data_IF_886226264126
#
_entry.id   IF_886226264126
#
_cell.length_a   1.000
_cell.length_b   1.000
_cell.length_c   1.000
_cell.angle_alpha   90.00
_cell.angle_beta   90.00
_cell.angle_gamma   90.00
#
_symmetry.space_group_name_H-M   'P 1'
#
loop_
_entity.id
_entity.type
_entity.pdbx_description
1 polymer ?
#
# COMPACT_ATOMS: atom_id res chain seq x y z
N UNK A 1 22.25 -13.96 10.71
CA UNK A 1 21.07 -14.47 10.02
C UNK A 1 19.82 -13.59 9.95
N UNK A 2 19.36 -13.08 8.83
CA UNK A 2 17.75 -12.34 9.14
C UNK A 2 17.05 -13.25 9.04
N UNK A 3 17.35 -14.62 8.54
CA UNK A 3 16.32 -15.50 8.68
C UNK A 3 14.74 -15.78 10.09
N UNK A 4 15.00 -14.63 10.39
CA UNK A 4 13.58 -14.80 11.44
C UNK A 4 12.75 -13.40 11.54
N UNK A 5 13.06 -12.61 11.09
CA UNK A 5 12.29 -11.33 10.68
C UNK A 5 11.06 -11.49 10.26
N UNK A 6 10.19 -11.36 11.04
CA UNK A 6 8.87 -11.27 10.46
C UNK A 6 8.76 -10.47 9.17
N UNK A 7 8.81 -10.93 8.09
CA UNK A 7 8.59 -10.38 6.52
C UNK A 7 7.47 -9.92 6.30
N UNK A 8 6.23 -10.15 7.13
CA UNK A 8 4.89 -9.79 6.89
C UNK A 8 4.25 -8.56 8.21
N UNK A 9 3.61 -7.69 7.88
CA UNK A 9 2.75 -7.26 8.65
C UNK A 9 1.10 -6.90 8.30
N UNK A 10 0.43 -6.92 9.38
CA UNK A 10 -1.18 -6.34 9.16
C UNK A 10 -0.97 -5.22 9.44
N UNK A 11 -1.63 -4.33 8.71
CA UNK A 11 -1.42 -2.92 8.82
C UNK A 11 -3.33 -2.55 8.78
N UNK A 12 -3.56 -1.49 9.75
CA UNK A 12 -4.93 -0.43 9.43
C UNK A 12 -4.49 1.15 9.43
N UNK A 13 -5.20 1.83 8.34
CA UNK A 13 -4.99 3.03 8.43
C UNK A 13 -5.96 4.23 7.42
N UNK A 14 -5.97 5.41 7.73
CA UNK A 14 -6.26 6.17 6.87
C UNK A 14 -5.03 6.20 5.70
N UNK A 15 -5.58 6.38 3.94
CA UNK A 15 -4.76 6.56 3.03
C UNK A 15 -4.70 8.66 2.95
N UNK A 16 -3.79 8.76 3.36
CA UNK A 16 -3.13 10.07 3.03
C UNK A 16 -3.01 10.63 1.69
N UNK A 17 -2.35 9.61 0.68
CA UNK A 17 -1.97 10.41 -0.39
C UNK A 17 -1.67 8.87 -1.61
N UNK A 18 -1.98 9.20 -3.19
CA UNK A 18 -1.98 8.07 -3.89
C UNK A 18 -1.13 8.24 -5.15
N UNK A 19 -0.07 7.75 -5.44
CA UNK A 19 0.53 7.73 -6.90
C UNK A 19 0.46 6.77 -7.56
N UNK A 20 0.23 6.90 -8.78
CA UNK A 20 0.34 5.92 -9.79
C UNK A 20 1.38 6.53 -11.06
N UNK A 21 2.42 5.27 -11.23
CA UNK A 21 3.77 5.57 -11.98
C UNK A 21 3.76 4.47 -13.01
N UNK A 22 4.15 4.68 -14.01
CA UNK A 22 4.42 3.48 -14.77
C UNK A 22 5.84 4.05 -15.86
N UNK A 23 6.19 2.96 -16.27
CA UNK A 23 7.32 3.27 -17.24
C UNK A 23 7.96 2.00 -18.18
N UNK A 24 9.13 1.99 -18.73
CA UNK A 24 10.01 1.16 -19.15
C UNK A 24 10.90 0.51 -18.94
N UNK A 25 11.65 -1.01 -18.40
CA UNK A 25 12.30 -1.38 -17.63
C UNK A 25 13.58 -1.20 -18.58
N UNK A 26 14.48 -1.87 -18.32
CA UNK A 26 15.76 -1.82 -19.69
C UNK A 26 15.75 -2.71 -20.48
N UNK A 27 14.94 -3.59 -20.04
CA UNK A 27 14.89 -5.28 -21.12
C UNK A 27 13.53 -4.67 -21.76
N UNK A 28 12.96 -3.63 -21.99
CA UNK A 28 12.04 -3.15 -22.56
C UNK A 28 10.75 -3.81 -22.25
N UNK A 29 10.20 -4.65 -20.75
CA UNK A 29 9.40 -4.58 -20.73
C UNK A 29 7.82 -3.38 -19.76
N UNK A 30 7.21 -3.75 -20.03
CA UNK A 30 6.66 -2.30 -19.03
C UNK A 30 6.37 -2.79 -17.89
N UNK A 31 6.09 -1.61 -16.83
CA UNK A 31 6.03 -1.64 -15.78
C UNK A 31 5.18 -0.99 -14.84
N UNK A 32 4.34 -1.06 -13.62
CA UNK A 32 3.57 -0.42 -13.19
C UNK A 32 3.47 -0.28 -12.10
N UNK A 33 3.35 0.72 -11.41
CA UNK A 33 3.30 0.53 -9.99
C UNK A 33 2.28 2.06 -9.23
N UNK A 34 1.64 0.98 -8.27
CA UNK A 34 0.77 2.03 -7.05
C UNK A 34 1.34 2.29 -5.98
N UNK A 35 1.66 3.59 -5.42
CA UNK A 35 2.51 3.74 -4.40
C UNK A 35 1.23 4.51 -3.07
N UNK A 36 0.51 4.35 -2.13
CA UNK A 36 0.20 5.00 -0.91
C UNK A 36 0.84 4.70 0.04
N UNK A 37 0.00 6.29 0.93
CA UNK A 37 1.09 6.03 2.19
C UNK A 37 -0.20 6.12 3.26
N UNK A 38 0.08 4.80 4.63
CA UNK A 38 -1.13 4.71 5.69
C UNK A 38 -0.65 5.25 6.67
N UNK A 39 -1.65 6.06 7.54
CA UNK A 39 -1.48 6.83 8.56
C UNK A 39 -2.44 5.92 9.53
N UNK A 40 -1.63 5.34 10.95
CA UNK A 40 -2.45 4.94 12.11
C UNK A 40 -2.65 5.63 12.94
N UNK A 41 -2.54 6.72 12.92
CA UNK A 41 -2.63 7.96 14.30
C UNK A 41 -1.55 8.48 14.82
N UNK A 42 -0.05 7.42 14.60
CA UNK A 42 0.88 7.79 15.01
C UNK A 42 2.36 8.36 13.77
N UNK A 43 2.46 7.01 13.14
CA UNK A 43 3.24 6.36 12.14
C UNK A 43 2.90 6.57 10.87
N UNK A 44 3.29 6.84 9.81
CA UNK A 44 3.59 7.02 8.23
C UNK A 44 4.59 5.86 7.67
N UNK A 45 3.53 4.67 6.94
CA UNK A 45 4.35 3.63 6.18
C UNK A 45 4.09 3.56 4.30
N UNK A 46 4.61 3.70 3.60
CA UNK A 46 4.28 3.41 1.88
C UNK A 46 3.90 2.29 1.93
N UNK A 47 3.05 1.69 1.41
CA UNK A 47 2.79 0.99 0.36
C UNK A 47 2.68 0.90 -0.87
N UNK A 48 3.35 -0.20 -1.19
CA UNK A 48 3.48 -0.29 -3.00
C UNK A 48 2.38 -1.83 -3.46
N UNK A 49 1.57 -1.29 -4.59
CA UNK A 49 1.74 -2.89 -5.66
C UNK A 49 2.33 -2.08 -6.76
N UNK A 50 3.06 -3.34 -7.30
CA UNK A 50 3.56 -3.44 -8.48
C UNK A 50 2.73 -4.43 -9.45
N UNK A 51 2.55 -4.18 -10.82
CA UNK A 51 1.85 -4.89 -12.26
C UNK A 51 0.38 -5.13 -11.71
N UNK A 52 0.45 -6.96 -11.43
CA UNK A 52 -0.37 -8.15 -11.22
C UNK A 52 -1.52 -7.32 -10.03
N UNK A 53 -0.29 -6.33 -9.15
CA UNK A 53 -1.14 -7.15 -7.42
C UNK A 53 -1.70 -5.01 -7.87
N UNK A 54 -1.81 -4.64 -8.76
CA UNK A 54 -3.00 -3.58 -8.33
C UNK A 54 -4.33 -3.88 -9.28
N UNK A 55 -5.11 -3.77 -7.83
CA UNK A 55 -6.21 -4.72 -8.38
C UNK A 55 -7.47 -3.18 -8.59
N UNK A 56 -8.38 -3.17 -9.36
CA UNK A 56 -9.21 -2.06 -9.30
C UNK A 56 -9.86 -2.06 -8.01
N UNK A 57 -9.82 -2.65 -6.89
CA UNK A 57 -10.15 -1.98 -5.59
C UNK A 57 -8.89 -1.02 -5.12
N UNK A 58 -7.67 -1.27 -5.43
CA UNK A 58 -6.99 -0.32 -5.32
C UNK A 58 -7.13 0.87 -5.95
N UNK A 59 -7.28 0.70 -7.40
CA UNK A 59 -7.47 2.16 -8.37
C UNK A 59 -8.61 2.90 -7.78
N UNK A 60 -9.69 2.71 -6.88
CA UNK A 60 -10.28 3.12 -6.36
C UNK A 60 -10.19 3.94 -5.52
N UNK A 61 -8.93 3.40 -4.45
CA UNK A 61 -8.93 4.31 -3.71
C UNK A 61 -8.85 5.61 -3.39
N UNK A 62 -9.34 6.27 -2.41
CA UNK A 62 -9.50 7.73 -2.26
C UNK A 62 -8.43 8.26 -1.21
N UNK A 63 -7.73 9.23 -0.70
CA UNK A 63 -7.50 9.90 0.27
C UNK A 63 -8.51 10.49 0.97
N UNK A 64 -8.30 9.27 2.77
CA UNK A 64 -9.17 9.50 3.72
C UNK A 64 -10.16 8.35 3.83
N UNK A 65 -9.98 7.46 2.54
CA UNK A 65 -10.28 6.02 3.00
C UNK A 65 -9.43 5.39 4.27
N UNK A 66 -10.57 4.46 5.09
CA UNK A 66 -9.64 3.56 5.92
C UNK A 66 -9.33 2.15 5.41
N UNK A 67 -7.94 1.52 5.13
CA UNK A 67 -7.92 0.40 4.95
C UNK A 67 -7.22 -0.42 5.90
N UNK A 68 -7.39 -1.38 5.87
CA UNK A 68 -6.84 -2.88 6.12
C UNK A 68 -6.32 -3.70 5.28
N UNK A 69 -4.75 -4.12 5.74
CA UNK A 69 -4.14 -4.65 4.53
C UNK A 69 -3.78 -6.14 6.06
N UNK A 70 -3.67 -7.28 5.32
CA UNK A 70 -3.61 -8.53 6.46
C UNK A 70 -2.33 -9.14 5.38
N UNK A 71 -1.31 -9.48 6.15
CA UNK A 71 -0.12 -9.93 5.51
C UNK A 71 0.71 -9.37 4.12
N UNK A 72 0.96 -8.28 4.59
CA UNK A 72 1.64 -7.25 3.72
C UNK A 72 2.76 -7.43 3.67
N UNK A 73 3.97 -7.38 2.67
CA UNK A 73 5.23 -8.12 2.65
C UNK A 73 6.24 -6.75 3.32
N UNK A 74 7.02 -6.47 4.01
CA UNK A 74 7.98 -5.55 4.73
C UNK A 74 9.11 -5.78 3.01
N UNK A 75 9.46 -4.68 2.45
CA UNK A 75 10.35 -4.45 1.59
C UNK A 75 11.15 -3.44 1.98
N UNK A 76 11.96 -2.68 1.46
CA UNK A 76 13.07 -1.53 1.02
C UNK A 76 13.39 -1.35 -0.09
N UNK A 77 13.19 0.53 -0.04
CA UNK A 77 13.29 0.96 -1.46
C UNK A 77 14.01 2.12 -1.06
N UNK A 78 14.95 2.60 -1.69
CA UNK A 78 16.16 3.66 -1.23
C UNK A 78 16.28 3.81 0.20
N UNK A 79 16.55 2.67 1.12
CA UNK A 79 16.57 2.90 2.29
C UNK A 79 15.58 2.79 3.36
N UNK A 80 14.56 3.58 2.96
CA UNK A 80 12.85 3.28 3.42
C UNK A 80 11.89 2.28 3.40
N UNK A 81 11.72 1.95 4.44
CA UNK A 81 10.57 0.90 4.76
C UNK A 81 9.28 0.68 3.97
N UNK A 82 9.09 -0.11 3.31
CA UNK A 82 7.68 -0.35 2.66
C UNK A 82 7.24 -1.26 2.72
N UNK A 83 5.45 -1.42 3.09
CA UNK A 83 4.63 -2.80 2.60
C UNK A 83 4.49 -3.14 1.17
N UNK A 84 4.56 -4.31 0.84
CA UNK A 84 4.43 -4.71 -0.54
C UNK A 84 3.19 -5.74 -0.60
N UNK A 85 2.20 -5.10 -1.48
CA UNK A 85 1.21 -6.25 -1.61
C UNK A 85 1.72 -7.18 -2.49
N UNK A 86 1.13 -8.51 -1.65
CA UNK A 86 1.53 -9.85 -2.73
C UNK A 86 0.27 -10.07 -3.33
N UNK A 87 -0.23 -10.41 -4.18
CA UNK A 87 -1.55 -10.59 -5.73
C UNK A 87 -2.46 -11.85 -4.36
N UNK A 88 -1.71 -12.78 -3.67
CA UNK A 88 -1.90 -14.03 -3.46
C UNK A 88 -2.17 -14.58 -1.81
N UNK A 89 -1.13 -13.54 -0.84
CA UNK A 89 -1.44 -13.50 0.26
C UNK A 89 -1.39 -12.03 0.91
N UNK A 90 -1.66 -11.20 0.13
CA UNK A 90 -2.15 -9.65 1.08
C UNK A 90 -3.72 -9.92 0.57
N UNK A 91 -4.60 -9.44 1.75
CA UNK A 91 -5.59 -9.52 1.96
C UNK A 91 -5.93 -8.11 2.17
N UNK A 92 -6.73 -7.42 1.53
CA UNK A 92 -7.31 -5.73 1.21
C UNK A 92 -8.60 -6.07 1.69
N UNK A 93 -8.94 -4.90 2.68
CA UNK A 93 -10.12 -4.88 3.62
C UNK A 93 -10.35 -3.42 3.52
N UNK A 94 -11.49 -2.88 2.80
CA UNK A 94 -11.70 -1.52 2.78
C UNK A 94 -12.67 -1.21 3.81
N UNK A 95 -12.65 -0.45 4.64
CA UNK A 95 -13.58 0.51 6.05
C UNK A 95 -13.69 1.62 5.27
N UNK A 96 -15.07 1.74 5.27
CA UNK A 96 -15.57 3.35 4.59
C UNK A 96 -15.17 4.29 5.12
N UNK A 97 -15.26 5.44 4.38
CA UNK A 97 -15.07 6.86 4.48
C UNK A 97 -14.74 7.30 6.03
N UNK A 98 -13.69 7.48 5.98
CA UNK A 98 -13.41 7.67 8.10
C UNK A 98 -13.05 9.91 7.69
N UNK A 99 -13.87 10.51 7.61
CA UNK A 99 -13.99 11.18 7.82
C UNK A 99 -15.61 11.65 8.11
N UNK A 100 -15.34 11.81 9.37
CA UNK A 100 -16.80 12.41 10.11
C UNK A 100 -16.66 13.75 9.21
N UNK A 101 -18.02 14.31 8.66
CA UNK A 101 -18.03 15.75 8.45
C UNK A 101 -18.37 16.63 9.67
N UNK A 102 -17.26 16.98 9.98
CA UNK A 102 -17.62 18.22 11.25
C UNK A 102 -18.22 19.20 9.54
N UNK A 103 -19.43 18.88 10.03
CA UNK A 103 -20.31 20.21 9.75
C UNK A 103 -19.71 21.84 9.85
N UNK A 104 -19.10 22.70 9.35
CA UNK A 104 -18.88 24.12 9.66
C UNK A 104 -20.58 24.89 9.80
#
# INVERSE_FOLDING_TARGET
RIGLLRTRANVEGLVLSIRQQSGMRLDGRPWSMLAFHLWDGSHVVEVVAFGSAISERLLSLQPGEKIRLIGAELGWRAGLVQLRIDVRKTRIELSGRSFASKGI
#
